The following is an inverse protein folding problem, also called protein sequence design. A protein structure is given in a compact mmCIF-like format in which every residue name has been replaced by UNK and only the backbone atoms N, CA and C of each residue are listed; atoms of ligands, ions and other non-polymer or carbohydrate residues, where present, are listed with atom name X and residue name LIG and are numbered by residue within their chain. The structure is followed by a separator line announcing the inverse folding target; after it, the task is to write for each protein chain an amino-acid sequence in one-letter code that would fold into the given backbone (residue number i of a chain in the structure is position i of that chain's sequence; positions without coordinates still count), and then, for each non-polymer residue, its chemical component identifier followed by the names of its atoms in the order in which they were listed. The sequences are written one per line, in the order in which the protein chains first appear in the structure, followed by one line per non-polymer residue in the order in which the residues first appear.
data_IF_079912980873
#
_entry.id   IF_079912980873
#
_cell.length_a   1.000
_cell.length_b   1.000
_cell.length_c   1.000
_cell.angle_alpha   90.00
_cell.angle_beta   90.00
_cell.angle_gamma   90.00
#
_symmetry.space_group_name_H-M   'P 1'
#
loop_
_entity.id
_entity.type
_entity.pdbx_description
1 polymer ?
#
# COMPACT_ATOMS: atom_id res chain seq x y z
N UNK A 1 -11.56 21.03 19.51
CA UNK A 1 -11.24 20.50 17.96
C UNK A 1 -11.98 19.35 17.79
N UNK A 2 -13.45 19.65 16.94
CA UNK A 2 -14.50 18.49 17.00
C UNK A 2 -14.17 17.32 16.41
N UNK A 3 -14.43 16.46 16.97
CA UNK A 3 -13.82 14.96 16.71
C UNK A 3 -14.86 14.37 15.27
N UNK A 4 -15.16 14.76 14.34
CA UNK A 4 -15.77 13.81 13.33
C UNK A 4 -15.77 12.39 13.50
N UNK A 5 -16.91 11.32 13.68
CA UNK A 5 -17.11 10.29 14.05
C UNK A 5 -17.26 10.17 12.62
N UNK A 6 -16.16 9.70 11.80
CA UNK A 6 -16.35 8.85 10.22
C UNK A 6 -17.15 7.88 10.39
N UNK A 7 -18.40 7.47 10.24
CA UNK A 7 -18.74 6.05 10.20
C UNK A 7 -18.47 5.52 9.09
N UNK A 8 -18.05 4.19 9.28
CA UNK A 8 -17.15 3.47 8.04
C UNK A 8 -18.34 2.69 6.61
N UNK A 9 -19.05 4.13 6.89
CA UNK A 9 -20.19 4.67 5.51
C UNK A 9 -19.68 5.37 4.63
N UNK A 10 -18.72 5.95 5.05
CA UNK A 10 -18.51 7.06 4.26
C UNK A 10 -18.12 6.87 2.90
N UNK A 11 -17.38 5.95 2.16
CA UNK A 11 -17.64 5.60 0.66
C UNK A 11 -18.50 4.58 0.13
N UNK A 12 -19.05 3.93 1.33
CA UNK A 12 -19.47 2.83 0.96
C UNK A 12 -20.97 2.87 -0.23
N UNK A 13 -21.29 3.72 -0.35
CA UNK A 13 -22.78 4.29 -0.77
C UNK A 13 -22.67 4.60 -2.47
N UNK A 14 -21.40 5.24 -2.12
CA UNK A 14 -21.13 6.01 -3.62
C UNK A 14 -20.12 4.79 -4.80
N UNK A 15 -20.69 5.37 -6.13
CA UNK A 15 -19.79 4.28 -7.07
C UNK A 15 -18.46 4.36 -7.13
N UNK A 16 -17.61 3.25 -7.78
CA UNK A 16 -16.18 3.06 -7.30
C UNK A 16 -15.40 4.44 -7.86
N UNK A 17 -15.91 5.05 -8.67
CA UNK A 17 -15.14 6.51 -9.67
C UNK A 17 -15.12 7.37 -8.44
N UNK A 18 -16.60 7.58 -7.71
CA UNK A 18 -16.86 8.85 -6.97
C UNK A 18 -15.87 8.57 -5.60
N UNK A 19 -15.93 7.23 -5.17
CA UNK A 19 -15.14 6.85 -4.00
C UNK A 19 -13.46 7.23 -4.18
N UNK A 20 -12.81 7.05 -5.39
CA UNK A 20 -12.21 7.07 -5.92
C UNK A 20 -11.12 8.45 -6.40
N UNK A 21 -12.33 9.33 -7.19
CA UNK A 21 -12.05 11.19 -6.73
C UNK A 21 -12.53 12.09 -5.61
N UNK A 22 -12.90 10.92 -4.76
CA UNK A 22 -13.01 11.78 -3.33
C UNK A 22 -11.29 11.55 -2.69
N UNK A 23 -11.64 10.17 -2.19
CA UNK A 23 -10.06 9.69 -1.52
C UNK A 23 -8.56 10.73 -2.23
N UNK A 24 -8.76 10.58 -3.87
CA UNK A 24 -7.65 11.86 -4.04
C UNK A 24 -7.72 12.91 -3.92
N UNK A 25 -9.04 13.78 -3.66
CA UNK A 25 -9.21 14.86 -3.70
C UNK A 25 -8.69 15.20 -1.96
N UNK A 26 -9.71 14.89 -1.25
CA UNK A 26 -8.71 14.25 0.40
C UNK A 26 -7.18 14.09 0.38
N UNK A 27 -6.47 13.55 -0.42
CA UNK A 27 -5.04 13.17 -0.41
C UNK A 27 -4.59 14.57 -0.74
N UNK A 28 -5.10 15.27 -1.64
CA UNK A 28 -4.55 16.58 -2.34
C UNK A 28 -4.67 17.44 -0.78
N UNK A 29 -5.20 17.41 0.43
CA UNK A 29 -5.70 18.09 1.21
C UNK A 29 -5.11 17.43 2.81
N UNK A 30 -4.79 16.59 2.69
CA UNK A 30 -4.20 15.58 3.60
C UNK A 30 -2.46 16.03 3.61
N UNK A 31 -2.00 16.10 5.55
CA UNK A 31 -0.55 16.55 5.85
C UNK A 31 0.06 15.67 4.84
N UNK A 32 1.45 15.48 4.36
CA UNK A 32 2.14 14.39 3.62
C UNK A 32 1.26 13.85 2.35
N UNK A 33 0.51 14.28 1.95
CA UNK A 33 0.04 13.97 0.60
C UNK A 33 -0.64 12.41 0.28
N UNK A 34 0.47 11.67 -0.44
CA UNK A 34 0.25 10.45 -0.32
C UNK A 34 1.03 9.29 0.83
N UNK A 35 1.57 10.12 1.97
CA UNK A 35 2.06 9.05 2.83
C UNK A 35 1.02 8.45 3.60
N UNK A 36 0.78 7.80 3.96
CA UNK A 36 -0.21 7.26 5.13
C UNK A 36 0.15 7.13 6.21
N UNK A 37 1.09 7.71 6.86
CA UNK A 37 2.13 7.51 7.60
C UNK A 37 1.84 8.66 8.37
N UNK A 38 1.72 9.86 7.38
CA UNK A 38 1.84 11.29 8.34
C UNK A 38 0.01 11.35 8.05
N UNK A 39 -1.02 10.46 7.94
CA UNK A 39 -2.22 10.45 7.85
C UNK A 39 -2.66 9.98 9.40
N UNK A 40 -4.32 10.81 10.13
CA UNK A 40 -4.81 10.10 11.06
C UNK A 40 -5.18 9.04 11.09
N UNK A 41 -5.12 8.46 12.20
CA UNK A 41 -5.69 6.86 12.10
C UNK A 41 -7.21 7.07 11.81
N UNK A 42 -7.95 8.21 12.22
CA UNK A 42 -9.12 8.24 11.37
C UNK A 42 -9.61 8.55 10.00
N UNK A 43 -8.42 8.93 9.27
CA UNK A 43 -8.42 9.33 7.87
C UNK A 43 -8.20 8.11 7.75
N UNK A 44 -7.42 7.30 7.65
CA UNK A 44 -6.99 6.00 7.42
C UNK A 44 -7.79 5.05 7.59
N UNK A 45 -8.42 4.90 8.56
CA UNK A 45 -9.56 4.09 8.42
C UNK A 45 -10.77 4.01 7.73
N UNK A 46 -10.86 5.53 7.43
CA UNK A 46 -12.05 5.88 5.81
C UNK A 46 -11.69 5.46 4.56
N UNK A 47 -10.73 4.44 4.57
CA UNK A 47 -9.99 3.77 3.39
C UNK A 47 -10.37 2.78 3.13
N UNK A 48 -10.93 2.09 4.60
CA UNK A 48 -11.64 0.59 4.73
C UNK A 48 -13.06 0.63 3.80
N UNK A 49 -13.37 2.03 3.72
CA UNK A 49 -15.02 1.85 2.85
C UNK A 49 -15.24 1.10 1.77
N UNK A 50 -14.09 1.67 1.26
CA UNK A 50 -13.82 1.03 -0.29
C UNK A 50 -14.04 -0.49 -0.01
N UNK A 51 -14.41 -0.91 -1.10
CA UNK A 51 -14.48 -2.46 -1.31
C UNK A 51 -12.61 -3.00 -1.52
N UNK A 52 -12.50 -3.94 -1.54
CA UNK A 52 -10.84 -4.50 -1.24
C UNK A 52 -11.19 -4.91 -3.37
N UNK A 53 -9.39 -4.69 -3.47
CA UNK A 53 -9.05 -5.06 -4.34
C UNK A 53 -7.84 -6.51 -4.47
N UNK A 54 -8.02 -7.20 -5.14
CA UNK A 54 -7.12 -8.38 -5.38
C UNK A 54 -5.89 -7.83 -6.10
N UNK A 55 -4.82 -8.31 -5.95
CA UNK A 55 -3.42 -8.11 -6.64
C UNK A 55 -3.09 -9.40 -7.24
N UNK A 56 -2.69 -9.81 -8.41
CA UNK A 56 -2.64 -10.71 -9.01
C UNK A 56 -1.30 -10.76 -9.49
N UNK A 57 -0.22 -12.23 -9.40
CA UNK A 57 1.06 -11.81 -9.72
C UNK A 57 0.82 -13.70 -10.38
N UNK A 58 1.22 -13.49 -11.77
CA UNK A 58 1.43 -14.70 -12.62
C UNK A 58 2.84 -15.56 -12.27
N UNK A 59 2.47 -15.71 -11.55
CA UNK A 59 3.72 -17.25 -11.53
C UNK A 59 3.73 -18.52 -11.40
N UNK A 60 4.11 -19.31 -12.19
CA UNK A 60 3.90 -21.06 -12.28
C UNK A 60 1.97 -20.76 -11.93
N UNK A 61 1.22 -20.18 -11.85
CA UNK A 61 0.08 -20.33 -11.53
C UNK A 61 -0.41 -18.61 -11.16
N UNK A 62 -1.50 -18.28 -10.86
CA UNK A 62 -2.11 -17.27 -10.67
C UNK A 62 -2.22 -16.98 -8.86
N UNK A 63 -1.34 -16.36 -8.07
CA UNK A 63 -1.83 -15.89 -6.68
C UNK A 63 -1.88 -14.69 -6.60
N UNK A 64 -3.63 -14.57 -5.69
CA UNK A 64 -4.35 -13.78 -5.53
C UNK A 64 -4.14 -13.09 -3.64
N UNK A 65 -3.53 -11.74 -4.15
CA UNK A 65 -3.43 -10.98 -2.26
C UNK A 65 -4.61 -10.20 -2.72
N UNK A 66 -5.65 -10.61 -1.51
CA UNK A 66 -6.82 -9.12 -1.51
C UNK A 66 -5.68 -7.12 -0.66
N UNK A 67 -6.05 -6.74 -0.84
CA UNK A 67 -5.79 -5.58 0.20
C UNK A 67 -6.61 -4.31 -0.40
N UNK A 68 -7.25 -3.43 0.73
CA UNK A 68 -8.34 -2.15 0.36
C UNK A 68 -7.98 -1.02 -0.79
N UNK A 69 -8.80 -1.02 -1.81
CA UNK A 69 -8.33 -0.62 -3.45
C UNK A 69 -8.08 0.88 -2.47
N UNK A 70 -8.89 1.58 -1.66
CA UNK A 70 -8.92 3.16 -1.59
C UNK A 70 -7.54 3.56 -0.93
N UNK A 71 -6.59 2.08 0.04
CA UNK A 71 -5.68 2.25 0.54
C UNK A 71 -4.67 2.00 -0.24
N UNK A 72 -4.35 1.23 -1.67
CA UNK A 72 -3.31 1.36 -2.91
C UNK A 72 -3.99 1.94 -3.89
N UNK A 73 -5.00 3.00 -4.30
CA UNK A 73 -4.90 4.00 -4.85
C UNK A 73 -4.16 5.47 -4.16
N UNK A 74 -4.10 5.18 -3.09
CA UNK A 74 -3.35 6.39 -2.10
C UNK A 74 -1.96 6.14 -2.19
N UNK A 75 -1.45 5.44 -1.59
CA UNK A 75 -0.23 4.72 -1.48
C UNK A 75 0.82 4.78 -2.74
N UNK A 76 0.17 4.30 -3.80
CA UNK A 76 1.09 3.66 -4.97
C UNK A 76 0.46 4.44 -6.21
N UNK A 77 0.71 5.26 -6.75
CA UNK A 77 0.79 5.82 -7.81
C UNK A 77 0.48 5.11 -9.20
N UNK A 78 0.92 3.60 -9.33
CA UNK A 78 1.17 2.93 -10.47
C UNK A 78 -0.21 1.92 -10.30
N UNK A 79 -0.70 1.70 -8.95
CA UNK A 79 -1.79 1.48 -9.28
C UNK A 79 -2.71 2.34 -8.83
N UNK A 80 -2.92 3.30 -8.84
CA UNK A 80 -4.19 4.39 -8.61
C UNK A 80 -3.92 4.82 -10.06
N UNK A 81 -3.33 4.96 -10.69
CA UNK A 81 -3.16 5.11 -12.10
C UNK A 81 -4.55 4.02 -13.02
N UNK A 82 -4.49 3.14 -12.87
CA UNK A 82 -4.75 1.72 -12.71
C UNK A 82 -6.15 2.31 -12.56
N UNK A 83 -6.68 2.29 -11.42
CA UNK A 83 -8.24 2.25 -11.01
C UNK A 83 -8.29 3.53 -11.40
N UNK A 84 -7.93 4.25 -11.82
CA UNK A 84 -8.23 5.61 -12.39
C UNK A 84 -8.64 4.99 -13.66
N UNK A 85 -8.26 4.89 -14.67
CA UNK A 85 -8.17 4.40 -15.57
C UNK A 85 -9.54 2.55 -15.50
N UNK A 86 -10.03 1.89 -14.73
CA UNK A 86 -10.09 1.36 -14.60
C UNK A 86 -11.15 0.84 -13.10
N UNK A 87 -12.42 2.23 -13.08
CA UNK A 87 -12.52 2.36 -11.66
C UNK A 87 -13.39 1.45 -10.74
N UNK A 88 -14.30 0.59 -11.96
CA UNK A 88 -14.98 -0.84 -11.34
C UNK A 88 -14.19 -2.50 -11.62
N UNK A 89 -12.82 -1.84 -11.31
CA UNK A 89 -11.98 -3.20 -11.38
C UNK A 89 -11.38 -3.53 -10.03
N UNK A 90 -11.91 -4.84 -9.66
CA UNK A 90 -12.01 -5.92 -8.52
C UNK A 90 -10.37 -6.26 -8.24
N UNK A 91 -9.45 -5.83 -9.42
CA UNK A 91 -8.22 -6.79 -9.74
C UNK A 91 -6.98 -5.74 -10.50
N UNK A 92 -6.20 -5.56 -9.74
CA UNK A 92 -4.80 -5.06 -10.35
C UNK A 92 -3.70 -5.82 -10.88
N UNK A 93 -3.75 -6.52 -11.89
CA UNK A 93 -2.62 -7.19 -12.27
C UNK A 93 -1.10 -6.67 -12.41
N UNK A 94 -0.54 -7.17 -11.70
CA UNK A 94 1.00 -7.18 -11.37
C UNK A 94 1.93 -8.25 -12.46
N UNK A 95 1.68 -7.40 -13.39
CA UNK A 95 2.78 -8.21 -14.16
C UNK A 95 3.99 -7.63 -14.69
N UNK A 96 4.76 -7.23 -13.68
CA UNK A 96 6.37 -7.17 -13.27
C UNK A 96 6.89 -7.87 -13.17
N UNK A 97 8.01 -8.82 -14.21
CA UNK A 97 8.38 -9.85 -13.35
C UNK A 97 9.48 -10.16 -12.54
N UNK A 98 9.77 -8.94 -12.03
CA UNK A 98 10.49 -8.87 -10.40
C UNK A 98 9.53 -8.86 -9.56
N UNK A 99 8.10 -8.96 -10.11
CA UNK A 99 7.06 -8.61 -8.39
C UNK A 99 7.42 -10.66 -8.10
N UNK A 100 7.26 -10.78 -6.82
CA UNK A 100 7.93 -12.37 -6.14
C UNK A 100 6.63 -12.21 -5.13
N UNK A 101 5.39 -13.21 -5.55
CA UNK A 101 4.48 -13.49 -4.61
C UNK A 101 4.47 -12.91 -2.80
N UNK A 102 5.42 -13.64 -2.34
CA UNK A 102 6.07 -13.42 -0.64
C UNK A 102 5.85 -12.14 -0.74
N UNK A 103 6.23 -11.16 -1.64
CA UNK A 103 6.48 -9.81 -1.48
C UNK A 103 5.32 -8.46 -2.01
N UNK A 104 4.67 -9.05 -2.67
CA UNK A 104 3.39 -8.81 -2.75
C UNK A 104 2.14 -8.71 -1.82
N UNK A 105 2.40 -9.90 -1.52
CA UNK A 105 1.77 -10.81 0.23
C UNK A 105 2.27 -9.42 1.43
N UNK A 106 3.75 -9.41 1.19
CA UNK A 106 3.67 -8.60 2.46
C UNK A 106 3.40 -7.31 2.43
N UNK A 107 3.27 -6.70 0.93
CA UNK A 107 2.78 -5.42 0.75
C UNK A 107 1.23 -5.72 1.05
N UNK A 108 0.51 -6.42 0.54
CA UNK A 108 -0.64 -6.15 0.72
C UNK A 108 -1.08 -6.42 2.43
N UNK A 109 -0.65 -6.68 2.95
CA UNK A 109 -0.39 -6.67 4.34
C UNK A 109 -0.06 -5.84 4.77
N UNK A 110 0.81 -5.25 4.46
CA UNK A 110 1.05 -3.92 5.22
C UNK A 110 0.28 -3.02 5.18
N UNK A 111 -0.20 -2.92 3.48
CA UNK A 111 -1.98 -1.99 3.52
C UNK A 111 -2.90 -2.18 4.26
N UNK A 112 -3.21 -3.41 4.80
CA UNK A 112 -4.32 -3.61 5.55
C UNK A 112 -3.80 -3.24 6.88
N UNK A 113 -2.70 -3.62 7.67
CA UNK A 113 -2.37 -2.95 8.40
C UNK A 113 -2.52 -1.47 9.08
N UNK A 114 -1.85 -0.70 7.66
CA UNK A 114 -1.78 0.51 7.32
C UNK A 114 -2.68 1.30 7.78
N UNK A 115 -4.10 0.92 7.56
CA UNK A 115 -5.41 1.55 8.31
C UNK A 115 -6.18 1.41 9.36
N UNK A 116 -5.25 0.09 9.81
CA UNK A 116 -6.28 -0.55 11.15
C UNK A 116 -5.31 0.25 12.38
N UNK A 117 -4.05 0.01 12.12
CA UNK A 117 -3.42 0.42 13.67
C UNK A 117 -3.07 1.92 13.73
N UNK A 118 -2.94 2.53 15.44
CA UNK A 118 -2.28 3.71 15.62
C UNK A 118 -1.22 3.88 14.95
N UNK A 119 -0.38 3.44 15.65
CA UNK A 119 1.30 3.56 15.40
C UNK A 119 1.88 3.00 14.23
N UNK A 120 2.53 3.63 13.28
CA UNK A 120 2.57 3.10 11.68
C UNK A 120 3.98 3.36 11.95
N UNK A 121 4.97 4.25 12.67
CA UNK A 121 6.26 4.47 13.00
C UNK A 121 6.72 3.06 13.36
N UNK A 122 6.04 1.90 13.75
CA UNK A 122 6.61 0.80 14.45
C UNK A 122 6.27 -0.32 13.43
N UNK A 123 5.13 -0.29 12.29
CA UNK A 123 4.91 -1.19 11.58
C UNK A 123 5.67 -0.80 9.89
N UNK A 124 6.93 -1.48 10.09
CA UNK A 124 7.65 -1.34 9.72
C UNK A 124 8.11 -2.26 8.50
N UNK A 125 7.90 -2.00 6.66
CA UNK A 125 8.73 -3.54 5.94
C UNK A 125 9.95 -3.80 7.03
N UNK A 126 10.29 -4.81 6.61
CA UNK A 126 11.38 -5.67 7.25
C UNK A 126 12.66 -5.11 7.16
N UNK A 127 13.41 -4.58 8.55
CA UNK A 127 14.28 -3.39 8.44
C UNK A 127 15.07 -4.77 8.31
N UNK A 128 16.13 -4.70 7.14
CA UNK A 128 16.76 -4.99 6.80
C UNK A 128 18.76 -4.97 8.19
N UNK A 129 18.49 -5.78 8.64
CA UNK A 129 19.67 -5.37 9.36
C UNK A 129 20.89 -7.00 9.17
N UNK A 130 22.01 -6.74 10.21
CA UNK A 130 23.19 -7.67 10.22
C UNK A 130 22.80 -9.05 10.61
N UNK A 131 21.95 -9.09 11.68
CA UNK A 131 22.13 -10.50 12.17
C UNK A 131 20.57 -11.22 11.26
N UNK A 132 20.52 -10.79 10.04
CA UNK A 132 18.99 -11.41 9.33
C UNK A 132 19.83 -12.86 8.29
N UNK A 133 19.30 -13.28 8.64
CA UNK A 133 18.89 -15.21 7.70
C UNK A 133 19.52 -13.94 6.34
N UNK A 134 20.33 -15.12 4.71
CA UNK A 134 20.10 -14.86 4.11
C UNK A 134 18.42 -14.89 2.87
N UNK A 135 18.05 -15.37 3.21
CA UNK A 135 16.80 -15.65 2.87
C UNK A 135 15.35 -15.00 3.46
N UNK A 136 16.18 -14.22 5.13
CA UNK A 136 15.03 -13.14 5.42
C UNK A 136 15.59 -11.64 4.50
N UNK A 137 16.89 -11.55 4.12
CA UNK A 137 17.57 -10.64 3.28
C UNK A 137 16.76 -10.45 2.34
N UNK A 138 17.18 -11.83 1.59
CA UNK A 138 16.62 -11.89 0.02
C UNK A 138 14.96 -11.45 0.30
N UNK A 139 14.23 -11.93 1.16
CA UNK A 139 12.66 -11.48 1.10
C UNK A 139 12.42 -9.96 1.59
N UNK A 140 13.27 -9.41 2.43
CA UNK A 140 12.93 -7.80 2.55
C UNK A 140 13.46 -6.99 1.37
N UNK A 141 14.65 -7.36 0.70
CA UNK A 141 15.04 -7.17 -0.45
C UNK A 141 13.77 -6.87 -1.54
N UNK A 142 13.25 -8.43 -2.05
CA UNK A 142 12.42 -7.99 -2.86
C UNK A 142 11.20 -7.14 -2.51
N UNK A 143 10.59 -6.98 -1.38
CA UNK A 143 9.31 -6.11 -0.80
C UNK A 143 9.89 -5.36 -1.37
N UNK A 144 10.93 -4.58 -0.93
CA UNK A 144 11.62 -3.23 -1.15
C UNK A 144 11.61 -2.89 -2.71
N UNK A 145 12.18 -3.89 -3.64
CA UNK A 145 12.12 -3.63 -5.39
C UNK A 145 10.80 -3.33 -5.56
N UNK A 146 9.69 -4.42 -5.24
CA UNK A 146 8.09 -4.64 -5.63
C UNK A 146 7.72 -3.04 -5.19
N UNK A 147 7.79 -2.66 -4.03
CA UNK A 147 7.63 -0.94 -3.29
C UNK A 147 8.05 -0.25 -4.52
N UNK A 148 9.19 -0.24 -4.50
CA UNK A 148 9.79 0.70 -5.56
C UNK A 148 9.12 0.82 -6.88
N UNK A 149 8.98 -0.30 -7.17
CA UNK A 149 7.99 -0.41 -9.04
C UNK A 149 6.80 0.23 -8.87
N UNK A 150 6.06 -0.19 -7.51
CA UNK A 150 5.14 -0.12 -7.03
C UNK A 150 4.60 1.90 -7.15
N UNK A 151 5.82 2.55 -7.09
CA UNK A 151 6.07 4.29 -6.81
C UNK A 151 5.94 4.89 -4.97
N UNK A 152 6.13 3.31 -4.23
CA UNK A 152 5.80 3.26 -2.94
C UNK A 152 6.93 3.58 -2.17
N UNK A 153 8.62 4.15 -2.87
CA UNK A 153 9.71 4.58 -2.44
C UNK A 153 9.80 4.93 -1.09
N UNK A 154 8.94 6.26 -0.60
CA UNK A 154 8.60 6.77 0.76
C UNK A 154 8.34 5.90 2.14
N UNK A 155 7.63 4.15 1.58
CA UNK A 155 7.93 3.18 2.45
C UNK A 155 9.30 2.45 2.82
N UNK A 156 9.92 2.71 1.99
CA UNK A 156 11.39 1.89 2.11
C UNK A 156 12.52 2.34 2.40
N UNK A 157 12.50 4.01 2.59
CA UNK A 157 13.52 4.83 2.25
C UNK A 157 14.29 4.84 3.48
N UNK A 158 14.35 3.83 4.71
CA UNK A 158 14.82 3.42 6.34
C UNK A 158 16.00 2.00 5.40
N UNK A 159 17.18 3.00 4.13
CA UNK A 159 17.96 1.93 4.35
C UNK A 159 18.95 2.26 4.88
N UNK A 160 19.84 1.08 5.67
CA UNK A 160 20.74 1.75 6.14
C UNK A 160 22.18 2.23 5.77
N UNK A 161 22.86 3.70 5.51
CA UNK A 161 23.77 3.82 5.38
C UNK A 161 24.90 2.77 4.79
N UNK A 162 25.10 1.88 6.16
CA UNK A 162 26.10 0.78 5.97
C UNK A 162 25.66 -0.14 4.40
N UNK A 163 25.16 0.08 4.24
CA UNK A 163 24.59 -0.91 2.61
C UNK A 163 25.01 -0.07 1.27
N UNK A 164 25.09 0.95 0.98
CA UNK A 164 25.32 1.98 0.29
C UNK A 164 26.97 1.45 -0.50
N UNK A 165 27.37 0.78 0.21
CA UNK A 165 28.83 0.70 0.25
C UNK A 165 29.26 -0.94 -0.83
N UNK A 166 27.88 -1.37 -0.55
CA UNK A 166 28.25 -3.09 -1.11
C UNK A 166 27.60 -3.38 -2.21
N UNK A 167 26.82 -2.60 -3.24
CA UNK A 167 26.29 -2.30 -4.30
C UNK A 167 27.21 -1.75 -5.87
#
# INVERSE_FOLDING_TARGET
RKYIKLDNSYYSKDTPEVQIAKVLEQQKNMNGGDDLKKWSLSARKALKGGRSAAILVPKRGLSVFEAPKLAMVVSSPVIRNYFVEHPESTEFPALNPHFKAKAIESIAHWLRIAITVPELQNIRIPKLGPKMSDDDLKNGLNVRVAMLILGMGKYVDDFPAKYQDTL
#
